data_IF_841183588781
#
_entry.id   IF_841183588781
#
_cell.length_a   1.000
_cell.length_b   1.000
_cell.length_c   1.000
_cell.angle_alpha   90.00
_cell.angle_beta   90.00
_cell.angle_gamma   90.00
#
_symmetry.space_group_name_H-M   'P 1'
#
loop_
_entity.id
_entity.type
_entity.pdbx_description
1 polymer ?
#
# COMPACT_ATOMS: atom_id res chain seq x y z
N UNK A 1 -9.96 -4.54 5.56
CA UNK A 1 -8.56 -5.27 4.70
C UNK A 1 -8.61 -6.13 4.31
N UNK A 2 -8.97 -6.71 2.79
CA UNK A 2 -9.30 -7.95 2.28
C UNK A 2 -8.49 -8.76 3.01
N UNK A 3 -8.52 -10.48 3.27
CA UNK A 3 -7.71 -11.35 4.11
C UNK A 3 -6.48 -11.75 3.16
N UNK A 4 -5.95 -11.27 2.53
CA UNK A 4 -5.08 -11.40 1.36
C UNK A 4 -3.67 -10.23 1.64
N UNK A 5 -4.07 -8.83 2.25
CA UNK A 5 -3.24 -8.07 2.89
C UNK A 5 -1.73 -8.31 3.75
N UNK A 6 -2.08 -9.37 4.14
CA UNK A 6 -1.01 -9.58 5.09
C UNK A 6 -0.11 -11.65 4.24
N UNK A 7 -0.74 -11.80 3.55
CA UNK A 7 0.12 -13.06 3.03
C UNK A 7 1.72 -12.96 2.83
N UNK A 8 1.99 -11.67 2.50
CA UNK A 8 3.23 -11.49 2.24
C UNK A 8 4.39 -11.79 3.37
N UNK A 9 3.66 -11.95 4.74
CA UNK A 9 4.26 -12.02 5.78
C UNK A 9 4.53 -13.80 6.16
N UNK A 10 3.81 -14.46 5.50
CA UNK A 10 3.67 -15.89 5.28
C UNK A 10 3.66 -16.29 3.53
N UNK A 11 4.59 -16.23 2.65
CA UNK A 11 4.22 -16.32 1.25
C UNK A 11 4.82 -17.52 1.04
N UNK A 12 6.36 -17.55 1.74
CA UNK A 12 7.74 -18.02 1.83
C UNK A 12 6.63 -19.71 2.30
N UNK A 13 6.25 -19.90 3.37
CA UNK A 13 5.46 -21.02 3.84
C UNK A 13 3.93 -21.16 2.63
N UNK A 14 3.21 -20.29 2.67
CA UNK A 14 2.52 -20.41 1.38
C UNK A 14 3.01 -21.31 -0.04
N UNK A 15 3.92 -20.77 -0.15
CA UNK A 15 5.21 -21.46 -1.72
C UNK A 15 5.40 -22.62 -1.48
N UNK A 16 6.03 -23.39 -0.10
CA UNK A 16 6.36 -24.68 0.10
C UNK A 16 4.94 -25.39 0.15
N UNK A 17 4.39 -25.16 1.04
CA UNK A 17 3.26 -26.03 1.58
C UNK A 17 2.29 -26.43 0.51
N UNK A 18 1.76 -25.59 -0.63
CA UNK A 18 0.93 -25.56 -1.60
C UNK A 18 1.47 -25.45 -3.17
N UNK A 19 2.54 -26.58 -3.27
CA UNK A 19 3.62 -26.28 -4.31
C UNK A 19 3.05 -26.34 -5.91
N UNK A 20 1.70 -26.77 -6.11
CA UNK A 20 0.59 -26.72 -7.37
C UNK A 20 0.07 -25.15 -7.19
N UNK A 21 0.18 -24.08 -6.06
CA UNK A 21 -0.68 -23.07 -5.99
C UNK A 21 -0.45 -22.44 -7.06
N UNK A 22 -0.77 -21.35 -7.71
CA UNK A 22 -0.82 -20.00 -8.44
C UNK A 22 -0.92 -18.84 -7.75
N UNK A 23 -0.01 -17.71 -7.73
CA UNK A 23 -0.13 -16.46 -7.05
C UNK A 23 -0.39 -15.46 -7.99
N UNK A 24 -1.38 -14.69 -7.67
CA UNK A 24 -1.81 -13.75 -8.38
C UNK A 24 -1.33 -12.10 -7.48
N UNK A 25 -0.03 -11.43 -7.71
CA UNK A 25 0.48 -10.09 -7.17
C UNK A 25 -0.41 -9.16 -7.73
N UNK A 26 -1.19 -8.12 -7.41
CA UNK A 26 -1.87 -7.53 -7.84
C UNK A 26 -1.34 -6.20 -7.18
N UNK A 27 -0.21 -5.40 -8.35
CA UNK A 27 0.38 -4.78 -8.24
C UNK A 27 -0.49 -3.21 -7.95
N UNK A 28 -0.10 -1.97 -7.34
CA UNK A 28 -0.57 -0.78 -7.78
C UNK A 28 0.63 0.55 -7.86
N UNK A 29 0.47 1.05 -8.33
CA UNK A 29 1.54 2.52 -7.73
C UNK A 29 1.15 3.07 -7.20
N UNK A 30 2.80 3.35 -6.51
CA UNK A 30 3.52 3.61 -4.81
C UNK A 30 2.34 5.03 -5.03
N UNK A 31 1.95 5.71 -5.28
CA UNK A 31 1.18 7.23 -5.65
C UNK A 31 -0.35 6.50 -4.79
N UNK A 32 -0.77 6.48 -6.02
CA UNK A 32 -2.32 5.81 -5.79
C UNK A 32 -2.36 4.59 -4.32
N UNK A 33 -1.40 4.07 -4.36
CA UNK A 33 -1.46 3.04 -3.14
C UNK A 33 -1.34 3.75 -1.93
N UNK A 34 -1.08 4.72 -1.42
CA UNK A 34 0.06 5.59 -0.37
C UNK A 34 -1.38 6.44 -0.14
N UNK A 35 -1.67 7.39 -1.54
CA UNK A 35 -3.23 8.31 -1.39
C UNK A 35 -4.02 7.62 -0.49
N UNK A 36 -4.59 6.17 -1.28
CA UNK A 36 -5.31 5.29 -0.77
C UNK A 36 -5.33 5.20 0.73
N UNK A 37 -4.13 4.69 1.20
CA UNK A 37 -3.49 4.10 2.97
C UNK A 37 -3.91 5.12 3.63
N UNK A 38 -3.25 6.33 3.10
CA UNK A 38 -3.55 7.75 3.68
C UNK A 38 -5.45 8.39 3.87
N UNK A 39 -5.52 8.04 2.58
CA UNK A 39 -7.16 8.11 3.11
C UNK A 39 -8.31 7.75 3.90
N UNK A 40 -7.47 6.10 3.62
CA UNK A 40 -8.02 5.33 4.81
C UNK A 40 -8.20 5.24 6.44
N UNK A 41 -6.95 5.74 6.39
CA UNK A 41 -6.32 6.21 8.22
C UNK A 41 -6.65 7.31 8.09
N UNK A 42 -6.73 8.29 7.72
CA UNK A 42 -6.92 9.79 7.98
C UNK A 42 -8.71 9.13 8.41
N UNK A 43 -9.32 8.75 7.63
CA UNK A 43 -10.70 8.19 7.59
C UNK A 43 -11.31 7.65 9.40
N UNK A 44 -10.35 6.40 9.43
CA UNK A 44 -10.33 6.14 10.81
C UNK A 44 -10.09 7.08 11.90
N UNK A 45 -8.82 7.31 11.40
CA UNK A 45 -8.48 8.47 12.59
C UNK A 45 -9.50 9.73 13.02
N UNK A 46 -10.29 10.34 12.20
CA UNK A 46 -11.56 11.22 12.62
C UNK A 46 -12.47 10.68 12.84
N UNK A 47 -12.77 9.61 12.84
CA UNK A 47 -14.15 8.83 12.76
C UNK A 47 -14.01 8.23 14.33
N UNK A 48 -12.45 8.54 14.98
CA UNK A 48 -12.49 8.00 16.68
C UNK A 48 -11.99 7.26 16.79
N UNK A 49 -12.15 5.97 15.29
CA UNK A 49 -11.50 5.03 15.85
C UNK A 49 -9.99 4.77 15.57
N UNK A 50 -9.49 4.10 16.77
CA UNK A 50 -8.35 3.78 16.45
C UNK A 50 -7.81 2.76 15.33
N UNK A 51 -6.87 3.22 14.26
CA UNK A 51 -6.66 2.41 13.66
C UNK A 51 -5.65 1.38 14.18
N UNK A 52 -6.18 0.10 14.11
CA UNK A 52 -5.39 -1.02 14.03
C UNK A 52 -4.37 -0.91 12.78
N UNK A 53 -4.50 -0.97 12.11
CA UNK A 53 -3.78 -0.92 10.66
C UNK A 53 -2.83 0.45 10.78
N UNK A 54 -2.89 2.03 10.85
CA UNK A 54 -2.43 2.69 11.46
C UNK A 54 -1.27 2.60 12.89
N UNK A 55 -1.74 2.07 13.62
CA UNK A 55 -0.81 1.38 14.99
C UNK A 55 -0.27 0.83 13.70
N UNK A 56 -0.70 -0.73 13.45
CA UNK A 56 0.47 -1.40 12.54
C UNK A 56 1.48 -0.73 11.98
N UNK A 57 1.46 0.51 10.71
CA UNK A 57 2.13 1.18 10.16
C UNK A 57 3.26 1.93 10.94
N UNK A 58 2.75 2.57 12.22
CA UNK A 58 3.40 2.78 13.08
C UNK A 58 4.55 2.09 13.60
N UNK A 59 4.14 0.76 13.97
CA UNK A 59 4.77 -0.36 14.84
C UNK A 59 5.65 -1.03 13.90
N UNK A 60 5.43 -1.40 12.33
CA UNK A 60 6.38 -1.74 11.47
C UNK A 60 7.29 -1.26 11.14
N UNK A 61 8.68 -1.53 10.67
CA UNK A 61 9.62 -1.36 10.56
C UNK A 61 10.26 -2.54 9.05
N UNK A 62 10.69 -1.55 8.64
CA UNK A 62 11.17 -2.52 7.03
C UNK A 62 12.56 -3.04 7.21
N UNK A 63 13.00 -3.46 7.43
CA UNK A 63 14.88 -4.11 7.11
C UNK A 63 15.19 -3.84 5.92
N UNK A 64 16.69 -3.57 5.93
CA UNK A 64 17.54 -3.54 4.05
C UNK A 64 17.22 -5.07 4.05
N UNK A 65 17.16 -6.60 4.63
CA UNK A 65 17.14 -7.24 4.26
C UNK A 65 15.62 -7.82 4.14
N UNK A 66 14.95 -6.96 4.03
CA UNK A 66 13.58 -7.27 3.59
C UNK A 66 12.74 -7.82 4.56
N UNK A 67 13.15 -7.99 5.78
CA UNK A 67 12.67 -8.32 6.99
C UNK A 67 11.74 -7.41 7.74
N UNK A 68 10.79 -8.15 8.20
CA UNK A 68 9.90 -6.52 9.40
C UNK A 68 10.75 -6.73 10.67
N UNK A 69 10.53 -5.47 11.82
CA UNK A 69 10.68 -5.52 12.81
C UNK A 69 9.88 -4.35 13.28
N UNK A 70 9.56 -5.55 14.45
CA UNK A 70 8.07 -4.83 15.54
C UNK A 70 8.55 -3.91 16.30
N UNK A 71 8.42 -2.39 15.97
CA UNK A 71 8.98 -0.91 16.83
C UNK A 71 7.93 -1.19 18.29
N UNK A 72 8.28 -0.99 19.26
CA UNK A 72 7.35 -0.07 20.08
C UNK A 72 7.14 1.44 20.09
N UNK A 73 6.52 2.12 19.30
CA UNK A 73 6.29 3.50 19.61
C UNK A 73 4.70 3.74 19.02
N UNK A 74 4.29 3.37 20.08
CA UNK A 74 2.67 4.41 20.43
C UNK A 74 2.89 5.88 20.49
N UNK A 75 1.72 6.54 20.16
CA UNK A 75 1.11 7.36 19.77
C UNK A 75 2.10 8.56 18.99
N UNK A 76 2.70 8.19 17.70
CA UNK A 76 3.38 8.45 17.01
C UNK A 76 2.70 8.74 15.61
N UNK A 77 3.00 10.20 14.91
CA UNK A 77 2.54 10.16 13.43
C UNK A 77 2.73 9.44 12.44
N UNK A 78 1.97 8.92 11.48
CA UNK A 78 1.89 7.93 10.73
C UNK A 78 3.25 8.74 9.43
N UNK A 79 4.58 8.11 9.46
CA UNK A 79 5.25 8.23 8.75
C UNK A 79 5.29 7.68 7.06
N UNK A 80 4.75 8.83 6.05
CA UNK A 80 5.00 8.11 4.85
C UNK A 80 6.16 7.70 4.35
N UNK A 81 7.17 7.94 4.56
CA UNK A 81 8.44 6.94 4.55
C UNK A 81 8.43 5.83 4.59
N UNK A 82 7.52 5.25 6.34
CA UNK A 82 7.79 4.04 6.59
C UNK A 82 6.65 3.22 5.70
N UNK A 83 5.61 4.19 4.90
CA UNK A 83 4.55 3.64 3.88
C UNK A 83 5.02 2.97 2.92
N UNK A 84 6.33 3.55 2.06
CA UNK A 84 6.81 4.05 0.98
C UNK A 84 7.97 2.26 1.01
N UNK A 85 8.77 2.13 2.19
CA UNK A 85 9.34 1.14 2.47
C UNK A 85 8.30 -0.20 2.66
N UNK A 86 7.68 -0.07 3.38
CA UNK A 86 6.04 -1.06 3.48
C UNK A 86 5.94 -1.41 2.01
N UNK A 87 5.88 -0.63 1.23
CA UNK A 87 5.00 -0.83 0.22
C UNK A 87 6.34 -1.61 -1.12
N UNK A 88 7.58 -1.41 -0.85
CA UNK A 88 8.39 -1.99 -1.49
C UNK A 88 8.84 -3.01 -1.08
N UNK A 89 8.69 -3.88 0.34
CA UNK A 89 9.42 -4.43 1.27
C UNK A 89 8.43 -5.83 0.91
N UNK A 90 7.17 -5.29 0.82
CA UNK A 90 5.79 -6.03 0.31
C UNK A 90 5.68 -7.33 -0.54
N UNK A 91 5.88 -6.11 -2.11
CA UNK A 91 5.77 -6.37 -3.01
C UNK A 91 7.45 -6.73 -3.91
N UNK A 92 8.43 -6.64 -3.41
CA UNK A 92 9.72 -7.51 -3.71
C UNK A 92 9.72 -8.79 -2.51
N UNK A 93 9.18 -8.47 -1.76
CA UNK A 93 9.56 -10.50 -0.74
C UNK A 93 8.52 -11.48 -1.73
N UNK A 94 7.24 -11.16 -2.21
CA UNK A 94 6.43 -12.14 -3.06
C UNK A 94 6.95 -11.96 -4.19
N UNK A 95 7.38 -11.36 -5.10
CA UNK A 95 8.45 -11.55 -6.39
C UNK A 95 9.62 -12.17 -6.01
N UNK A 96 10.46 -12.30 -5.55
CA UNK A 96 11.69 -13.27 -5.31
C UNK A 96 11.01 -14.57 -4.24
N UNK A 97 10.25 -14.30 -3.48
CA UNK A 97 9.94 -15.75 -2.69
C UNK A 97 8.99 -16.97 -3.70
N UNK A 98 7.97 -16.51 -5.18
CA UNK A 98 7.26 -17.07 -5.54
C UNK A 98 7.93 -17.50 -6.65
N UNK A 99 8.40 -18.78 -6.79
CA UNK A 99 9.07 -19.04 -8.98
C UNK A 99 7.87 -18.33 -9.99
N UNK A 100 8.52 -18.15 -10.66
CA UNK A 100 8.30 -17.01 -11.36
C UNK A 100 7.32 -17.79 -12.37
N UNK A 101 7.28 -19.43 -12.94
CA UNK A 101 5.54 -20.26 -13.51
C UNK A 101 4.71 -19.96 -12.90
N UNK A 102 4.56 -19.72 -11.21
CA UNK A 102 4.23 -19.57 -10.65
C UNK A 102 3.27 -18.22 -9.99
N UNK A 103 3.92 -17.44 -10.73
CA UNK A 103 3.54 -15.93 -10.41
C UNK A 103 2.67 -15.10 -11.28
N UNK A 104 2.02 -14.41 -11.39
CA UNK A 104 1.16 -13.77 -12.02
C UNK A 104 0.92 -12.34 -11.71
N UNK A 105 1.70 -11.19 -12.26
CA UNK A 105 1.80 -9.95 -11.57
C UNK A 105 0.80 -8.66 -12.79
N UNK A 106 -0.46 -8.36 -12.09
CA UNK A 106 -1.78 -7.55 -12.50
C UNK A 106 -1.84 -6.42 -11.97
N UNK A 107 -1.25 -5.29 -13.13
CA UNK A 107 -1.75 -4.07 -12.27
C UNK A 107 -3.22 -3.80 -11.87
N UNK A 108 -3.35 -3.07 -10.73
CA UNK A 108 -4.53 -2.85 -10.07
C UNK A 108 -5.83 -2.25 -11.29
N UNK A 109 -5.13 -1.12 -11.84
CA UNK A 109 -5.87 -0.59 -12.71
C UNK A 109 -6.33 -1.15 -14.11
N UNK A 110 -5.54 -2.60 -14.26
CA UNK A 110 -5.90 -3.66 -15.43
C UNK A 110 -6.14 -4.62 -15.07
N UNK A 111 -6.59 -4.72 -13.60
CA UNK A 111 -7.51 -6.08 -13.66
C UNK A 111 -8.51 -6.44 -14.26
N UNK A 112 -9.82 -5.66 -14.32
CA UNK A 112 -10.84 -6.08 -15.33
C UNK A 112 -10.63 -6.09 -17.04
N UNK A 113 -9.59 -5.30 -17.62
CA UNK A 113 -9.19 -5.97 -18.78
C UNK A 113 -8.35 -7.38 -18.91
N UNK A 114 -7.56 -7.23 -17.68
CA UNK A 114 -6.96 -8.76 -17.90
C UNK A 114 -7.47 -10.25 -17.16
N UNK A 115 -8.90 -10.04 -16.85
CA UNK A 115 -9.74 -11.37 -16.66
C UNK A 115 -9.19 -12.28 -17.35
N UNK A 116 -9.09 -12.12 -18.27
CA UNK A 116 -9.22 -13.60 -19.33
C UNK A 116 -7.84 -13.98 -18.99
N UNK A 117 -7.09 -13.05 -18.81
CA UNK A 117 -5.47 -14.08 -18.48
C UNK A 117 -5.76 -14.69 -17.28
N UNK A 118 -5.88 -13.42 -16.14
CA UNK A 118 -6.02 -14.22 -15.03
C UNK A 118 -7.03 -15.46 -14.92
N UNK A 119 -8.28 -15.52 -15.52
CA UNK A 119 -8.94 -17.09 -15.66
C UNK A 119 -7.76 -18.37 -16.62
N UNK A 120 -7.21 -17.71 -17.61
CA UNK A 120 -6.27 -18.43 -18.26
C UNK A 120 -5.15 -19.10 -17.60
N UNK A 121 -4.48 -17.92 -16.49
CA UNK A 121 -3.51 -18.28 -15.59
C UNK A 121 -4.12 -19.61 -14.47
N UNK A 122 -5.30 -19.19 -13.57
CA UNK A 122 -5.69 -20.00 -12.72
C UNK A 122 -6.23 -21.52 -13.67
N UNK A 123 -6.28 -21.71 -14.64
CA UNK A 123 -6.47 -22.55 -15.51
C UNK A 123 -8.74 -22.92 -15.35
N UNK A 124 -9.35 -21.53 -15.07
CA UNK A 124 -10.57 -21.60 -15.21
C UNK A 124 -11.23 -20.98 -16.04
N UNK A 125 -12.62 -21.08 -16.73
CA UNK A 125 -14.01 -20.41 -17.13
C UNK A 125 -13.47 -18.82 -17.00
N UNK A 126 -13.19 -18.03 -18.06
CA UNK A 126 -13.45 -16.12 -17.67
C UNK A 126 -14.68 -16.16 -16.92
N UNK A 127 -15.76 -16.84 -17.22
CA UNK A 127 -17.20 -16.34 -17.18
C UNK A 127 -17.71 -16.68 -15.58
N UNK A 128 -16.38 -17.58 -15.22
CA UNK A 128 -16.37 -17.72 -13.35
C UNK A 128 -15.80 -16.39 -12.62
N UNK A 129 -15.19 -15.33 -13.50
CA UNK A 129 -14.46 -14.46 -12.25
C UNK A 129 -15.34 -13.10 -13.17
N UNK A 130 -15.89 -12.94 -11.64
CA UNK A 130 -17.05 -11.47 -11.46
C UNK A 130 -15.86 -10.12 -11.58
N UNK A 131 -16.42 -9.16 -12.63
CA UNK A 131 -15.23 -7.90 -13.16
C UNK A 131 -15.29 -6.97 -12.43
N UNK A 132 -16.09 -7.07 -10.64
CA UNK A 132 -16.43 -6.18 -9.70
C UNK A 132 -14.93 -5.54 -9.27
N UNK A 133 -14.79 -4.70 -9.25
CA UNK A 133 -14.32 -3.17 -8.54
C UNK A 133 -14.96 -3.09 -6.87
N UNK A 134 -15.57 -3.78 -6.06
CA UNK A 134 -16.14 -2.84 -5.20
C UNK A 134 -16.14 -2.44 -4.55
N UNK A 135 -14.22 -2.17 -4.01
CA UNK A 135 -13.41 -1.28 -3.43
C UNK A 135 -13.17 -0.02 -4.14
N UNK A 136 -14.02 0.74 -4.73
CA UNK A 136 -13.39 2.27 -5.25
C UNK A 136 -12.89 3.13 -3.83
N UNK A 137 -11.87 3.10 -3.99
CA UNK A 137 -11.51 4.46 -3.23
C UNK A 137 -12.20 5.87 -3.42
N UNK A 138 -12.29 6.98 -1.91
CA UNK A 138 -12.63 8.02 -2.09
C UNK A 138 -12.05 8.64 -3.12
N UNK A 139 -12.68 9.72 -3.98
CA UNK A 139 -12.16 10.37 -4.78
C UNK A 139 -11.37 11.88 -3.86
N UNK A 140 -10.48 11.48 -3.39
CA UNK A 140 -9.82 12.62 -2.45
C UNK A 140 -8.07 12.51 -3.03
N UNK A 141 -7.54 13.94 -2.98
CA UNK A 141 -6.01 13.59 -3.29
C UNK A 141 -5.25 14.40 -1.99
N UNK A 142 -4.80 13.22 -1.05
CA UNK A 142 -4.19 13.54 0.10
C UNK A 142 -3.07 13.79 0.12
N UNK A 143 -1.93 13.02 -0.57
CA UNK A 143 -0.61 13.37 -1.32
C UNK A 143 -0.17 15.50 -1.14
N UNK A 144 -1.33 16.05 -1.73
CA UNK A 144 -1.37 17.14 -2.14
C UNK A 144 -1.03 18.12 -0.93
N UNK A 145 -1.55 17.72 0.19
CA UNK A 145 -0.68 18.11 1.37
C UNK A 145 0.41 18.41 1.89
N UNK A 146 1.89 17.59 1.45
CA UNK A 146 2.89 17.32 1.74
C UNK A 146 3.33 18.06 0.70
N UNK A 147 5.02 17.91 1.28
CA UNK A 147 5.68 18.42 0.41
C UNK A 147 6.27 17.98 -0.96
N UNK A 148 5.79 18.10 -2.03
CA UNK A 148 5.93 17.41 -3.45
C UNK A 148 7.50 16.82 -3.92
N UNK A 149 8.47 17.65 -3.47
CA UNK A 149 9.86 17.19 -3.49
C UNK A 149 10.51 16.24 -2.46
N UNK A 150 10.44 16.41 -1.42
CA UNK A 150 10.24 15.81 -0.25
C UNK A 150 9.74 14.19 -0.23
N UNK A 151 8.46 14.38 -0.70
CA UNK A 151 7.74 12.97 -1.20
C UNK A 151 8.33 12.67 -2.48
N UNK A 152 8.76 13.22 -3.79
CA UNK A 152 9.40 12.52 -4.44
C UNK A 152 10.45 11.96 -4.46
N UNK A 153 11.25 12.88 -3.42
CA UNK A 153 12.57 12.21 -2.76
C UNK A 153 12.42 10.94 -2.57
N UNK A 154 11.37 10.42 -1.29
CA UNK A 154 11.10 9.21 -0.57
C UNK A 154 11.03 8.15 -1.45
N UNK A 155 9.68 8.27 -2.56
CA UNK A 155 9.56 7.41 -3.71
C UNK A 155 11.17 7.19 -4.30
N UNK A 156 11.85 7.98 -5.00
CA UNK A 156 12.95 7.64 -5.34
C UNK A 156 13.95 6.80 -4.56
N UNK A 157 14.14 7.00 -3.56
CA UNK A 157 14.66 6.39 -2.17
C UNK A 157 14.53 4.96 -2.25
N UNK A 158 13.50 4.64 -1.70
CA UNK A 158 12.77 3.32 -1.53
C UNK A 158 12.18 2.32 -2.64
N UNK A 159 11.42 3.21 -3.40
CA UNK A 159 10.71 2.74 -4.55
C UNK A 159 11.17 2.28 -6.00
N UNK A 160 11.73 3.38 -6.06
CA UNK A 160 12.52 3.53 -7.71
C UNK A 160 12.50 2.45 -8.58
N UNK A 161 13.26 0.90 -7.96
CA UNK A 161 13.17 -0.02 -8.83
C UNK A 161 11.91 -0.80 -9.22
N UNK A 162 10.76 -1.04 -8.70
CA UNK A 162 9.61 -1.14 -8.90
C UNK A 162 8.83 -0.37 -9.91
N UNK A 163 8.98 0.93 -9.56
CA UNK A 163 8.64 1.94 -9.66
C UNK A 163 9.05 1.79 -11.14
N UNK A 164 9.95 1.78 -11.47
CA UNK A 164 10.80 1.68 -13.09
C UNK A 164 10.22 0.70 -13.67
N UNK A 165 10.32 -0.60 -13.00
CA UNK A 165 10.38 -1.47 -13.81
C UNK A 165 8.60 -1.75 -14.13
N UNK A 166 7.55 -2.03 -13.02
CA UNK A 166 6.42 -1.63 -13.23
C UNK A 166 5.29 -1.19 -13.87
N UNK A 167 6.02 0.67 -13.27
CA UNK A 167 5.26 2.27 -13.75
C UNK A 167 6.46 3.19 -14.81
N UNK A 168 7.16 2.58 -15.76
CA UNK A 168 7.70 3.30 -15.96
C UNK A 168 7.39 4.82 -16.05
N UNK A 169 8.14 6.09 -16.45
CA UNK A 169 7.61 7.03 -16.04
C UNK A 169 6.94 7.42 -15.31
N UNK A 170 6.09 7.18 -14.61
CA UNK A 170 5.21 8.16 -13.47
C UNK A 170 6.13 8.08 -12.40
N UNK A 171 5.19 9.47 -12.23
CA UNK A 171 6.19 10.81 -11.36
C UNK A 171 5.33 10.88 -10.16
N UNK A 172 5.40 12.19 -9.42
CA UNK A 172 4.27 12.73 -8.23
C UNK A 172 3.35 13.60 -9.17
N UNK A 173 4.43 13.95 -10.09
CA UNK A 173 3.68 15.31 -11.28
C UNK A 173 2.65 14.89 -12.03
N UNK A 174 3.37 13.33 -12.52
CA UNK A 174 2.25 12.96 -13.53
C UNK A 174 0.93 12.28 -13.07
N UNK A 175 1.26 11.90 -11.62
CA UNK A 175 -0.02 11.38 -11.11
C UNK A 175 -0.93 12.44 -10.55
N UNK A 176 -0.14 13.19 -9.93
CA UNK A 176 -0.75 15.01 -9.32
C UNK A 176 -1.95 15.49 -10.55
N UNK A 177 -1.42 15.54 -11.84
CA UNK A 177 -1.75 15.56 -13.15
C UNK A 177 -3.12 14.97 -13.51
N UNK A 178 -2.92 14.13 -13.27
CA UNK A 178 -4.73 12.89 -13.54
C UNK A 178 -5.55 13.18 -12.34
N UNK A 179 -5.04 13.83 -11.46
CA UNK A 179 -5.60 14.27 -10.16
C UNK A 179 -5.59 15.48 -9.98
N UNK A 180 -5.92 16.38 -11.12
CA UNK A 180 -5.58 17.93 -10.63
C UNK A 180 -7.50 18.34 -9.99
N UNK A 181 -8.29 17.82 -10.89
CA UNK A 181 -9.67 18.40 -10.19
C UNK A 181 -9.86 17.44 -9.12
N UNK A 182 -9.42 16.80 -8.77
CA UNK A 182 -9.73 15.82 -7.88
C UNK A 182 -9.43 16.71 -5.80
N UNK A 183 -10.46 16.94 -5.28
CA UNK A 183 -10.82 17.14 -3.62
C UNK A 183 -10.16 17.21 -3.15
N UNK A 184 -9.32 18.16 -2.14
CA UNK A 184 -7.92 18.07 -1.52
C UNK A 184 -8.63 17.91 0.25
N UNK A 185 -8.16 17.18 1.13
CA UNK A 185 -8.76 17.28 2.35
C UNK A 185 -8.04 18.60 2.99
N UNK A 186 -8.95 19.11 4.25
CA UNK A 186 -7.63 20.43 5.49
C UNK A 186 -6.57 19.98 5.63
N UNK A 187 -5.19 20.32 5.01
CA UNK A 187 -3.88 19.99 5.02
C UNK A 187 -3.59 19.98 6.66
N UNK A 188 -4.35 21.00 7.13
CA UNK A 188 -3.47 21.10 9.22
C UNK A 188 -4.20 19.90 9.74
N UNK A 189 -5.47 19.37 9.71
CA UNK A 189 -6.02 17.99 10.01
C UNK A 189 -5.29 17.19 9.30
N UNK A 190 -5.57 16.54 8.35
CA UNK A 190 -4.05 15.42 8.02
C UNK A 190 -2.38 15.45 8.46
N UNK A 191 -1.84 16.58 8.28
CA UNK A 191 -0.48 16.94 8.97
C UNK A 191 -0.22 16.69 10.83
N UNK A 192 -1.60 16.38 11.82
CA UNK A 192 -1.81 16.12 12.50
C UNK A 192 -1.50 14.42 12.81
N UNK A 193 -1.56 13.69 12.00
CA UNK A 193 -1.43 12.28 11.71
C UNK A 193 -0.94 11.65 11.31
N UNK A 194 -0.18 12.55 10.05
CA UNK A 194 0.83 12.10 9.23
C UNK A 194 1.84 13.12 9.29
N UNK A 195 3.46 12.48 8.83
CA UNK A 195 4.27 13.06 8.72
C UNK A 195 5.70 12.45 7.42
N UNK A 196 6.46 13.07 7.07
CA UNK A 196 7.07 12.82 5.64
C UNK A 196 7.81 11.46 6.03
N UNK A 197 8.64 12.35 6.94
CA UNK A 197 9.98 11.51 7.63
C UNK A 197 10.22 11.49 9.12
N UNK A 198 9.58 12.63 9.93
CA UNK A 198 9.39 12.83 11.16
C UNK A 198 9.56 11.70 12.26
N UNK A 199 9.93 11.44 13.38
CA UNK A 199 9.12 10.62 14.54
C UNK A 199 8.72 11.67 15.28
N UNK A 200 7.19 11.95 15.12
CA UNK A 200 6.76 12.99 15.94
C UNK A 200 5.45 12.91 16.70
N UNK A 201 5.55 12.53 18.31
CA UNK A 201 4.20 12.32 18.85
C UNK A 201 3.06 13.06 18.27
N UNK A 202 1.95 11.91 17.93
CA UNK A 202 0.86 12.39 18.11
C UNK A 202 -0.08 13.03 19.17
N UNK A 203 -1.14 13.88 19.38
CA UNK A 203 -1.85 14.13 20.21
C UNK A 203 -2.71 13.68 20.48
N UNK A 204 -2.43 12.57 19.25
CA UNK A 204 -3.64 11.28 19.87
C UNK A 204 -3.70 10.87 20.91
N UNK A 205 -4.55 10.72 22.17
CA UNK A 205 -3.99 9.73 23.20
C UNK A 205 -5.19 8.15 22.61
N UNK A 206 -4.22 7.50 22.34
CA UNK A 206 -5.05 6.27 21.71
C UNK A 206 -5.94 5.96 23.25
N UNK A 207 -7.62 6.28 22.70
CA UNK A 207 -8.37 5.94 23.79
C UNK A 207 -8.10 4.15 24.17
N UNK A 208 -8.65 3.68 24.73
CA UNK A 208 -7.72 2.49 25.76
C UNK A 208 -9.15 1.57 25.40
N UNK A 209 -8.79 0.73 23.98
CA UNK A 209 -10.15 -0.05 24.09
C UNK A 209 -10.46 -0.72 25.42
N UNK A 210 -11.60 -0.78 25.01
CA UNK A 210 -11.69 -1.84 26.47
C UNK A 210 -11.76 -3.18 26.59
N UNK A 211 -10.95 -3.62 27.32
CA UNK A 211 -10.58 -5.12 27.23
C UNK A 211 -11.36 -6.10 27.11
#
# INVERSE_FOLDING_TARGET
MDSCGAHFCIVDFLVEEFPDAKFVLTLRDVYSWMNSCVGKLFGDFTAGWGSRAGALMNCLDVLPDGSFRLMNQPNMKVRLEQMTKIWTGVNQRVISAVPKERLLIVHTDELVARNGEIAAFCGIDPGLLDPIHANAGQNMNFLRCFDSEQLEELVHLHCRTLMEEHYPGLTLASYATARKDVSCPDCQDLTRYFSLREVTPTEFVQTKFPA
#
